data_IF_301910009519
#
_entry.id   IF_301910009519
#
_cell.length_a   1.000
_cell.length_b   1.000
_cell.length_c   1.000
_cell.angle_alpha   90.00
_cell.angle_beta   90.00
_cell.angle_gamma   90.00
#
_symmetry.space_group_name_H-M   'P 1'
#
loop_
_entity.id
_entity.type
_entity.pdbx_description
1 polymer ?
#
# COMPACT_ATOMS: atom_id res chain seq x y z
N UNK A 1 9.01 -13.89 -5.87
CA UNK A 1 7.94 -15.11 -5.11
C UNK A 1 6.74 -14.20 -4.89
N UNK A 2 5.79 -14.53 -4.76
CA UNK A 2 4.68 -13.78 -4.11
C UNK A 2 4.54 -13.95 -2.72
N UNK A 3 4.67 -12.64 -2.14
CA UNK A 3 4.88 -12.47 -0.26
C UNK A 3 3.22 -12.97 0.21
N UNK A 4 3.71 -13.62 1.25
CA UNK A 4 2.35 -13.93 1.74
C UNK A 4 1.89 -12.74 3.08
N UNK A 5 0.89 -12.99 3.41
CA UNK A 5 0.59 -12.63 5.24
C UNK A 5 1.53 -12.48 5.98
N UNK A 6 2.14 -13.79 6.34
CA UNK A 6 2.96 -14.13 7.35
C UNK A 6 3.87 -13.30 7.40
N UNK A 7 4.91 -12.88 5.66
CA UNK A 7 5.73 -12.27 5.20
C UNK A 7 5.79 -10.98 5.95
N UNK A 8 4.65 -10.21 5.81
CA UNK A 8 4.19 -9.10 5.91
C UNK A 8 4.55 -8.61 7.34
N UNK A 9 4.00 -9.58 8.54
CA UNK A 9 3.79 -9.01 9.91
C UNK A 9 5.18 -9.32 10.41
N UNK A 10 5.69 -8.40 11.62
CA UNK A 10 6.52 -9.29 12.73
C UNK A 10 6.14 -9.17 13.47
N UNK A 11 5.94 -10.83 14.41
CA UNK A 11 5.24 -11.29 15.37
C UNK A 11 6.22 -11.99 16.30
N UNK A 12 6.01 -12.16 17.17
CA UNK A 12 6.94 -12.25 18.70
C UNK A 12 7.08 -14.23 18.07
N UNK A 13 6.99 -14.33 17.61
CA UNK A 13 6.78 -16.05 16.96
C UNK A 13 6.17 -16.74 17.41
N UNK A 14 4.68 -16.54 18.31
CA UNK A 14 3.45 -16.76 19.15
C UNK A 14 2.66 -17.58 18.01
N UNK A 15 2.39 -17.51 17.06
CA UNK A 15 1.61 -17.86 15.54
C UNK A 15 1.86 -19.14 15.35
N UNK A 16 2.40 -20.01 16.60
CA UNK A 16 2.09 -21.62 16.33
C UNK A 16 0.55 -21.88 16.69
N UNK A 17 -0.38 -21.46 15.86
CA UNK A 17 -1.43 -21.91 16.70
C UNK A 17 -2.65 -22.35 15.49
N UNK A 18 -1.88 -22.51 14.35
CA UNK A 18 -2.69 -23.20 13.38
C UNK A 18 -1.46 -23.98 12.24
N UNK A 19 -1.12 -25.41 12.46
CA UNK A 19 -0.74 -26.12 11.47
C UNK A 19 -2.05 -25.78 10.63
N UNK A 20 -2.18 -25.20 9.76
CA UNK A 20 -3.24 -24.63 8.63
C UNK A 20 -2.01 -25.81 7.55
N UNK A 21 -2.52 -26.82 7.75
CA UNK A 21 -2.00 -27.70 6.12
C UNK A 21 -1.62 -26.61 5.34
N UNK A 22 -0.33 -26.61 5.08
CA UNK A 22 0.39 -26.10 3.95
C UNK A 22 -0.05 -26.95 2.86
N UNK A 23 -0.97 -27.06 2.70
CA UNK A 23 -1.62 -27.79 1.25
C UNK A 23 -0.65 -27.36 -0.09
N UNK A 24 -0.91 -28.65 -0.75
CA UNK A 24 -0.49 -28.42 -2.48
C UNK A 24 -0.84 -27.33 -2.91
N UNK A 25 -1.74 -26.41 -2.59
CA UNK A 25 -2.85 -24.98 -3.20
C UNK A 25 -1.85 -23.89 -3.07
N UNK A 26 -0.64 -23.70 -2.41
CA UNK A 26 -0.17 -21.99 -1.69
C UNK A 26 0.73 -21.83 -3.03
N UNK A 27 1.70 -22.71 -4.15
CA UNK A 27 2.00 -22.38 -5.27
C UNK A 27 0.67 -22.54 -6.33
N UNK A 28 -0.25 -22.66 -6.25
CA UNK A 28 -1.75 -22.00 -7.11
C UNK A 28 -2.13 -20.71 -7.09
N UNK A 29 -2.01 -20.35 -5.42
CA UNK A 29 -2.92 -19.05 -4.82
C UNK A 29 -2.18 -18.20 -5.50
N UNK A 30 -0.44 -18.36 -5.05
CA UNK A 30 0.79 -17.26 -5.66
C UNK A 30 0.56 -17.14 -7.03
N UNK A 31 0.26 -18.26 -8.16
CA UNK A 31 0.42 -17.68 -9.32
C UNK A 31 -0.96 -17.14 -9.72
N UNK A 32 -1.96 -17.50 -9.15
CA UNK A 32 -3.24 -17.08 -9.32
C UNK A 32 -3.21 -15.22 -8.88
N UNK A 33 -2.93 -14.89 -8.26
CA UNK A 33 -2.22 -14.11 -7.53
C UNK A 33 -1.16 -12.83 -8.88
N UNK A 34 -0.38 -13.80 -9.33
CA UNK A 34 0.45 -12.79 -10.16
C UNK A 34 0.06 -12.78 -11.14
N UNK A 35 -0.97 -13.66 -11.57
CA UNK A 35 -1.75 -13.51 -13.08
C UNK A 35 -3.11 -12.31 -13.00
N UNK A 36 -3.18 -12.34 -11.81
CA UNK A 36 -4.59 -11.34 -11.95
C UNK A 36 -3.84 -10.27 -11.27
N UNK A 37 -2.36 -9.65 -10.84
CA UNK A 37 -1.80 -8.51 -10.52
C UNK A 37 -1.29 -8.38 -11.88
N UNK A 38 -0.93 -8.87 -12.72
CA UNK A 38 -0.45 -8.77 -14.02
C UNK A 38 -1.63 -8.35 -15.09
N UNK A 39 -2.80 -8.82 -15.20
CA UNK A 39 -4.06 -8.49 -15.58
C UNK A 39 -4.23 -7.19 -15.28
N UNK A 40 -4.12 -6.71 -14.13
CA UNK A 40 -4.84 -5.89 -13.43
C UNK A 40 -4.09 -4.29 -13.80
N UNK A 41 -2.63 -4.61 -14.22
CA UNK A 41 -1.85 -4.00 -14.54
C UNK A 41 -1.80 -3.80 -16.00
N UNK A 42 -2.84 -4.76 -16.74
CA UNK A 42 -2.22 -4.56 -18.59
C UNK A 42 -2.55 -3.23 -19.15
N UNK A 43 -3.23 -2.33 -18.55
CA UNK A 43 -3.08 -0.92 -19.14
C UNK A 43 -1.76 -0.30 -18.78
N UNK A 44 -1.38 -0.45 -17.89
CA UNK A 44 0.02 0.08 -17.55
C UNK A 44 1.15 -0.27 -18.43
N UNK A 45 1.07 -1.63 -18.42
CA UNK A 45 1.90 -2.29 -19.14
C UNK A 45 1.52 -2.34 -20.22
N UNK A 46 0.85 -1.87 -20.84
CA UNK A 46 0.13 -1.85 -22.74
C UNK A 46 1.00 -0.26 -22.93
N UNK A 47 0.89 1.04 -21.82
CA UNK A 47 1.31 1.73 -22.32
C UNK A 47 2.71 1.86 -22.22
N UNK A 48 3.32 0.88 -21.24
CA UNK A 48 4.84 1.01 -20.95
C UNK A 48 5.67 -0.38 -22.16
N UNK A 49 5.17 -1.21 -22.38
CA UNK A 49 5.74 -2.36 -22.70
C UNK A 49 5.20 -2.49 -24.19
N UNK A 50 4.40 -1.39 -25.01
CA UNK A 50 4.71 -1.71 -26.49
C UNK A 50 5.91 -0.87 -27.13
N UNK A 51 6.12 0.29 -25.79
CA UNK A 51 7.35 1.23 -26.15
C UNK A 51 9.24 0.59 -25.52
N UNK A 52 8.68 -0.13 -24.27
CA UNK A 52 9.99 -0.77 -24.42
C UNK A 52 10.28 -2.00 -24.87
N UNK A 53 9.05 -2.68 -25.31
CA UNK A 53 9.41 -3.76 -26.01
C UNK A 53 9.87 -3.76 -27.49
N UNK A 54 9.33 -2.59 -28.05
CA UNK A 54 9.67 -1.86 -29.81
C UNK A 54 10.94 -1.29 -29.15
N UNK A 55 11.72 -0.82 -27.80
CA UNK A 55 12.87 -0.21 -28.16
C UNK A 55 14.13 -1.06 -27.72
N UNK A 56 13.54 -2.00 -26.28
CA UNK A 56 14.57 -2.68 -26.15
C UNK A 56 14.73 -4.30 -26.69
N UNK A 57 13.84 -4.80 -27.60
CA UNK A 57 14.15 -5.78 -28.26
C UNK A 57 14.18 -5.72 -29.61
N UNK A 58 14.32 -4.69 -30.37
CA UNK A 58 14.06 -5.11 -31.81
C UNK A 58 14.95 -4.33 -32.60
N UNK A 59 16.15 -2.99 -31.92
CA UNK A 59 17.21 -2.33 -32.56
C UNK A 59 18.48 -2.41 -31.73
N UNK A 60 19.38 -1.64 -32.01
CA UNK A 60 20.43 -1.04 -31.85
C UNK A 60 19.93 -0.16 -30.99
N UNK A 61 20.64 -0.14 -29.55
CA UNK A 61 20.10 1.26 -28.69
C UNK A 61 20.80 2.25 -28.97
N UNK A 62 19.82 3.31 -29.57
CA UNK A 62 20.59 4.52 -29.76
C UNK A 62 19.76 5.23 -28.78
N UNK A 63 20.05 6.84 -28.92
CA UNK A 63 19.71 8.20 -28.40
C UNK A 63 18.33 8.26 -28.06
N UNK A 64 17.40 7.76 -28.99
CA UNK A 64 16.14 7.72 -29.52
C UNK A 64 15.65 7.06 -28.43
N UNK A 65 15.94 5.78 -28.36
CA UNK A 65 15.23 4.22 -27.06
C UNK A 65 15.42 4.93 -25.89
N UNK A 66 16.46 5.70 -25.45
CA UNK A 66 16.40 6.26 -24.10
C UNK A 66 15.42 7.54 -23.94
N UNK A 67 14.87 8.27 -25.00
CA UNK A 67 13.75 9.42 -24.83
C UNK A 67 12.47 8.71 -24.91
N UNK A 68 12.47 7.74 -25.41
CA UNK A 68 11.17 6.87 -25.64
C UNK A 68 10.81 6.01 -24.06
N UNK A 69 12.19 5.62 -23.31
CA UNK A 69 12.13 4.36 -22.46
C UNK A 69 11.92 6.21 -21.30
N UNK A 70 12.01 6.99 -21.24
CA UNK A 70 11.87 8.21 -20.09
C UNK A 70 10.34 8.69 -20.21
N UNK A 71 9.90 8.75 -21.70
CA UNK A 71 8.73 9.41 -22.18
C UNK A 71 7.57 8.33 -21.70
N UNK A 72 7.68 6.65 -21.97
CA UNK A 72 6.76 5.54 -21.42
C UNK A 72 7.12 6.02 -19.84
N UNK A 73 8.04 5.68 -19.09
CA UNK A 73 8.44 5.73 -17.42
C UNK A 73 7.15 6.68 -16.71
N UNK A 74 7.41 8.17 -17.45
CA UNK A 74 6.49 9.29 -16.90
C UNK A 74 5.16 8.97 -17.64
N UNK A 75 4.63 8.33 -18.77
CA UNK A 75 3.27 8.28 -18.71
C UNK A 75 2.95 7.12 -17.54
N UNK A 76 3.67 6.33 -17.33
CA UNK A 76 2.77 5.43 -16.37
C UNK A 76 3.02 6.23 -15.20
N UNK A 77 3.28 7.40 -15.19
CA UNK A 77 3.60 8.32 -13.36
C UNK A 77 4.77 7.40 -12.27
N UNK A 78 5.64 6.59 -12.67
CA UNK A 78 6.72 6.52 -12.24
C UNK A 78 7.70 7.48 -11.76
N UNK A 79 7.37 9.05 -12.27
CA UNK A 79 7.67 10.20 -11.69
C UNK A 79 8.85 10.67 -12.40
N UNK A 80 9.31 11.94 -12.69
CA UNK A 80 10.28 12.82 -13.24
C UNK A 80 11.28 12.28 -12.56
N UNK A 81 11.74 12.84 -11.56
CA UNK A 81 13.06 12.22 -10.81
C UNK A 81 13.50 10.88 -10.71
N UNK A 82 13.04 9.91 -11.01
CA UNK A 82 12.64 8.48 -10.28
C UNK A 82 13.22 8.13 -12.00
N UNK A 83 12.28 8.18 -12.77
CA UNK A 83 13.00 7.91 -14.06
C UNK A 83 13.98 8.57 -14.59
N UNK A 84 14.55 9.81 -14.57
CA UNK A 84 15.88 10.34 -15.09
C UNK A 84 16.76 9.34 -14.22
N UNK A 85 16.79 9.30 -13.21
CA UNK A 85 17.96 8.31 -12.99
C UNK A 85 17.75 7.22 -13.41
N UNK A 86 16.64 6.05 -13.31
CA UNK A 86 16.84 4.79 -13.95
C UNK A 86 17.15 4.66 -15.47
N UNK A 87 16.55 5.57 -16.37
CA UNK A 87 17.19 5.80 -17.80
C UNK A 87 18.90 6.27 -17.89
N UNK A 88 18.86 6.92 -16.93
CA UNK A 88 19.99 7.67 -16.86
C UNK A 88 21.87 6.42 -16.22
N UNK A 89 21.33 5.61 -15.29
CA UNK A 89 21.88 4.55 -15.03
C UNK A 89 21.83 3.38 -15.75
N UNK A 90 21.07 3.27 -16.32
CA UNK A 90 20.49 2.00 -17.82
C UNK A 90 21.49 2.42 -18.96
N UNK A 91 21.68 3.75 -19.10
CA UNK A 91 22.29 4.24 -19.92
C UNK A 91 23.89 4.29 -19.88
N UNK A 92 24.30 4.45 -18.32
CA UNK A 92 25.43 4.46 -19.02
C UNK A 92 26.24 2.93 -18.33
N UNK A 93 25.19 2.13 -18.27
CA UNK A 93 25.67 0.26 -17.92
C UNK A 93 25.42 -0.12 -19.49
N UNK A 94 24.60 0.01 -20.69
CA UNK A 94 24.48 -0.19 -21.70
C UNK A 94 25.42 0.58 -22.47
N UNK A 95 25.86 1.54 -22.57
CA UNK A 95 27.65 2.42 -22.89
C UNK A 95 28.68 2.16 -22.73
N UNK A 96 28.47 1.60 -21.62
CA UNK A 96 30.15 1.21 -20.53
C UNK A 96 30.40 -0.34 -21.39
N UNK A 97 29.27 -1.27 -22.49
CA UNK A 97 29.29 -2.41 -22.58
C UNK A 97 29.00 -4.02 -21.41
N UNK A 98 28.45 -3.85 -20.61
CA UNK A 98 28.04 -3.91 -18.92
C UNK A 98 26.80 -4.77 -19.49
N UNK A 99 26.12 -4.37 -20.60
CA UNK A 99 24.53 -5.12 -20.74
C UNK A 99 24.60 -5.06 -22.56
N UNK A 100 24.06 -6.40 -22.61
CA UNK A 100 24.09 -6.49 -23.99
C UNK A 100 22.84 -7.18 -24.77
N UNK A 101 22.07 -6.15 -25.42
CA UNK A 101 20.93 -7.01 -26.02
C UNK A 101 19.54 -6.55 -25.34
N UNK A 102 18.48 -6.65 -25.79
CA UNK A 102 17.28 -5.85 -25.20
C UNK A 102 16.59 -6.91 -23.95
N UNK A 103 16.76 -7.95 -23.61
CA UNK A 103 16.48 -8.80 -22.41
C UNK A 103 17.50 -8.57 -21.62
N UNK A 104 17.97 -8.25 -21.76
CA UNK A 104 19.79 -7.94 -20.24
C UNK A 104 19.08 -6.43 -20.07
N UNK A 105 18.83 -5.68 -20.90
CA UNK A 105 18.04 -3.87 -20.53
C UNK A 105 16.98 -4.57 -19.54
N UNK A 106 16.09 -5.06 -20.40
CA UNK A 106 14.82 -5.27 -19.78
C UNK A 106 14.52 -6.17 -17.98
N UNK A 107 15.21 -7.04 -18.02
CA UNK A 107 15.68 -7.52 -16.43
C UNK A 107 16.34 -6.56 -15.84
N UNK A 108 17.62 -5.47 -16.08
CA UNK A 108 18.14 -4.71 -15.54
C UNK A 108 17.14 -3.63 -15.04
N UNK A 109 16.42 -3.50 -16.05
CA UNK A 109 15.32 -2.13 -15.93
C UNK A 109 14.16 -2.70 -14.74
N UNK A 110 13.47 -3.86 -14.71
CA UNK A 110 12.97 -4.68 -13.66
C UNK A 110 14.00 -4.34 -12.31
N UNK A 111 14.82 -5.19 -12.32
CA UNK A 111 15.89 -5.09 -10.85
C UNK A 111 16.06 -3.80 -10.55
N UNK A 112 16.17 -2.72 -11.47
CA UNK A 112 16.10 -1.52 -10.72
C UNK A 112 14.86 -0.83 -10.31
N UNK A 113 13.57 -1.14 -11.00
CA UNK A 113 12.45 -0.46 -10.35
C UNK A 113 12.04 -1.52 -8.96
N UNK A 114 12.18 -2.57 -8.64
CA UNK A 114 12.10 -3.58 -7.71
C UNK A 114 13.26 -2.81 -7.03
N UNK A 115 14.25 -2.55 -7.35
CA UNK A 115 15.17 -1.82 -5.80
C UNK A 115 14.25 -0.35 -5.24
N UNK A 116 13.84 0.09 -6.54
CA UNK A 116 12.99 1.30 -5.74
C UNK A 116 12.31 0.91 -4.89
N UNK A 117 11.42 0.39 -5.61
CA UNK A 117 9.85 -0.29 -4.49
C UNK A 117 10.65 -0.94 -3.27
N UNK A 118 11.68 -1.50 -3.40
CA UNK A 118 11.95 -2.05 -1.91
C UNK A 118 12.69 -0.75 -0.87
N UNK A 119 12.11 -0.20 -0.51
CA UNK A 119 12.67 1.19 0.31
C UNK A 119 11.92 0.81 1.85
N UNK A 120 12.31 1.70 2.64
CA UNK A 120 12.23 1.59 4.16
C UNK A 120 12.23 0.05 4.94
N UNK A 121 11.28 -0.14 5.79
CA UNK A 121 10.65 -1.47 6.60
C UNK A 121 9.67 -1.63 5.96
N UNK A 122 8.99 -2.30 5.17
CA UNK A 122 8.09 -2.73 4.27
C UNK A 122 6.72 -3.92 5.37
N UNK A 123 7.67 -4.27 6.61
CA UNK A 123 6.84 -5.04 7.35
C UNK A 123 5.88 -4.02 8.17
N UNK A 124 4.76 -4.65 8.97
CA UNK A 124 4.21 -4.00 10.00
C UNK A 124 4.40 -4.93 10.88
N UNK A 125 4.53 -4.20 12.47
CA UNK A 125 4.94 -4.43 13.73
C UNK A 125 3.66 -4.95 14.57
N UNK A 126 3.37 -6.12 14.80
CA UNK A 126 2.57 -6.60 15.63
C UNK A 126 3.14 -7.18 17.03
N UNK A 127 4.12 -6.76 17.46
CA UNK A 127 4.46 -7.22 19.03
C UNK A 127 3.61 -6.23 19.66
N UNK A 128 3.01 -5.64 19.52
CA UNK A 128 2.76 -4.80 20.57
C UNK A 128 1.38 -5.16 21.05
N UNK A 129 0.79 -5.16 22.16
CA UNK A 129 -0.24 -5.33 22.53
C UNK A 129 -1.32 -4.25 23.21
N UNK A 130 -2.08 -4.11 22.73
CA UNK A 130 -2.50 -3.88 21.78
C UNK A 130 -1.69 -3.14 20.64
N UNK A 131 -1.83 -3.80 19.21
CA UNK A 131 -0.68 -2.73 17.76
C UNK A 131 -2.15 -1.72 17.73
N UNK A 132 -1.63 -0.66 18.00
CA UNK A 132 -2.47 0.35 16.98
C UNK A 132 -1.82 1.02 15.76
N UNK A 133 -3.24 0.85 14.86
CA UNK A 133 -3.20 0.70 13.17
C UNK A 133 -3.44 2.01 13.19
N UNK A 134 -3.05 3.25 12.67
CA UNK A 134 -3.90 4.73 12.11
C UNK A 134 -4.14 4.47 10.36
N UNK A 135 -5.25 4.31 10.17
CA UNK A 135 -5.48 4.44 8.83
C UNK A 135 -5.59 6.27 8.39
N UNK A 136 -5.21 5.92 7.25
CA UNK A 136 -5.21 8.06 7.22
C UNK A 136 -5.30 7.87 5.33
N UNK A 137 -5.69 8.90 4.67
CA UNK A 137 -5.68 9.02 3.22
C UNK A 137 -7.24 9.75 2.61
N UNK A 138 -7.40 10.29 1.62
CA UNK A 138 -8.37 11.20 1.27
C UNK A 138 -9.67 10.29 1.09
N UNK A 139 -10.73 10.95 1.11
CA UNK A 139 -11.97 10.38 0.51
C UNK A 139 -11.78 9.78 -0.68
N UNK A 140 -12.56 8.70 -0.50
CA UNK A 140 -12.34 7.84 -1.74
C UNK A 140 -11.34 7.04 -2.57
N UNK A 141 -10.45 6.92 -1.39
CA UNK A 141 -9.36 5.81 -1.97
C UNK A 141 -9.54 4.95 -1.32
N UNK A 142 -10.60 4.42 -0.62
CA UNK A 142 -10.63 2.81 -0.31
C UNK A 142 -10.19 2.66 0.78
N UNK A 143 -10.06 3.73 2.05
CA UNK A 143 -9.78 3.74 3.00
C UNK A 143 -10.39 2.21 3.89
N UNK A 144 -11.64 2.56 4.39
CA UNK A 144 -12.86 1.94 4.74
C UNK A 144 -12.41 0.62 4.38
N UNK A 145 -12.73 0.38 3.32
CA UNK A 145 -13.00 -0.74 2.79
C UNK A 145 -11.49 -1.83 2.53
N UNK A 146 -10.03 -1.05 2.91
CA UNK A 146 -8.70 -1.36 3.10
C UNK A 146 -8.95 -1.92 4.31
N UNK A 147 -9.44 -1.14 5.44
CA UNK A 147 -9.06 -1.08 7.04
C UNK A 147 -10.13 -2.83 6.83
N UNK A 148 -11.22 -2.76 6.64
CA UNK A 148 -12.05 -4.16 6.94
C UNK A 148 -11.91 -5.45 6.06
N UNK A 149 -10.91 -5.12 4.92
CA UNK A 149 -10.11 -6.68 4.64
C UNK A 149 -8.65 -6.89 5.22
N UNK A 150 -8.28 -5.49 5.76
CA UNK A 150 -7.09 -5.91 6.02
C UNK A 150 -7.18 -6.61 8.33
N UNK A 151 -8.57 -5.96 8.38
CA UNK A 151 -9.05 -6.84 9.46
C UNK A 151 -9.70 -8.05 9.71
N UNK A 152 -9.92 -8.30 8.29
CA UNK A 152 -10.38 -9.64 7.94
C UNK A 152 -8.90 -11.21 8.06
N UNK A 153 -8.39 -10.24 7.28
CA UNK A 153 -6.79 -11.02 7.35
C UNK A 153 -6.13 -11.29 8.41
N UNK A 154 -5.93 -10.33 9.06
CA UNK A 154 -5.61 -10.44 10.48
C UNK A 154 -6.57 -11.22 11.53
N UNK A 155 -7.47 -11.53 11.76
CA UNK A 155 -8.16 -12.27 12.29
C UNK A 155 -8.95 -13.85 11.28
N UNK A 156 -8.76 -13.94 10.44
CA UNK A 156 -9.00 -15.16 9.58
C UNK A 156 -7.59 -15.91 9.83
N UNK A 157 -6.45 -15.32 8.93
CA UNK A 157 -5.15 -15.90 8.51
C UNK A 157 -4.15 -15.95 9.82
N UNK A 158 -4.39 -14.95 10.40
CA UNK A 158 -3.57 -14.97 11.93
C UNK A 158 -4.45 -15.19 13.35
N UNK A 159 -5.46 -15.15 13.15
CA UNK A 159 -6.18 -15.71 14.63
C UNK A 159 -5.75 -14.55 15.57
N UNK A 160 -6.18 -13.18 15.11
CA UNK A 160 -5.51 -11.84 15.98
C UNK A 160 -7.03 -11.57 16.26
N UNK A 161 -7.28 -11.44 17.56
CA UNK A 161 -8.08 -10.18 17.65
C UNK A 161 -8.31 -9.18 17.40
N UNK A 162 -9.36 -8.07 16.55
CA UNK A 162 -8.99 -7.19 16.14
C UNK A 162 -10.25 -5.70 16.83
N UNK A 163 -10.48 -4.69 17.17
CA UNK A 163 -11.06 -3.88 17.42
C UNK A 163 -11.19 -2.57 16.14
N UNK A 164 -12.34 -2.24 15.44
CA UNK A 164 -12.14 -1.04 14.74
C UNK A 164 -12.50 -0.03 15.30
N UNK A 165 -11.95 1.40 15.34
CA UNK A 165 -12.67 2.18 15.60
C UNK A 165 -12.85 3.45 14.31
N UNK A 166 -14.08 3.92 14.51
CA UNK A 166 -14.64 4.62 13.31
C UNK A 166 -14.89 6.39 13.82
N UNK A 167 -13.71 6.58 13.32
CA UNK A 167 -13.08 7.84 14.03
C UNK A 167 -13.32 9.14 13.02
N UNK A 168 -13.86 8.58 11.53
CA UNK A 168 -14.78 9.30 10.61
C UNK A 168 -16.09 9.84 10.65
N UNK A 169 -16.10 10.56 12.17
CA UNK A 169 -17.31 10.47 12.63
C UNK A 169 -18.15 11.77 11.87
N UNK A 170 -17.91 12.17 11.12
CA UNK A 170 -18.61 13.25 9.89
C UNK A 170 -19.39 12.55 8.94
N UNK A 171 -19.01 11.22 8.75
CA UNK A 171 -19.69 10.45 7.19
C UNK A 171 -20.23 9.40 8.28
N UNK A 172 -21.79 9.33 8.56
CA UNK A 172 -22.29 8.32 8.60
C UNK A 172 -22.57 7.12 7.98
N UNK A 173 -22.17 7.29 6.29
CA UNK A 173 -21.95 6.60 5.13
C UNK A 173 -20.57 4.93 5.82
N UNK A 174 -19.31 6.48 6.17
CA UNK A 174 -18.76 5.96 6.31
C UNK A 174 -18.60 4.46 7.62
N UNK A 175 -19.08 4.85 8.76
CA UNK A 175 -19.37 4.88 10.11
C UNK A 175 -19.92 3.28 9.53
N UNK A 176 -21.22 3.23 8.98
CA UNK A 176 -21.89 2.19 8.29
C UNK A 176 -21.38 1.16 7.39
N UNK A 177 -20.70 1.48 6.72
CA UNK A 177 -19.57 1.06 6.35
C UNK A 177 -18.95 -0.03 6.42
N UNK A 178 -18.13 0.90 7.67
CA UNK A 178 -17.21 -0.11 8.59
C UNK A 178 -17.67 -1.21 9.56
N UNK A 179 -18.69 -0.63 9.88
CA UNK A 179 -19.39 -1.73 10.67
C UNK A 179 -20.11 -3.07 10.07
N UNK A 180 -20.56 -2.52 8.84
CA UNK A 180 -20.76 -4.15 7.90
C UNK A 180 -19.46 -4.48 7.50
N UNK A 181 -18.16 -4.18 7.10
CA UNK A 181 -17.12 -4.70 7.70
C UNK A 181 -16.08 -6.04 8.63
N UNK A 182 -16.90 -4.62 9.59
CA UNK A 182 -16.65 -5.30 10.91
C UNK A 182 -17.51 -6.72 11.54
N UNK A 183 -18.56 -6.82 10.75
CA UNK A 183 -19.38 -7.71 11.18
C UNK A 183 -19.19 -9.07 10.10
N UNK A 184 -18.26 -8.88 9.06
CA UNK A 184 -18.18 -9.71 8.16
C UNK A 184 -16.77 -10.40 8.66
N UNK A 185 -15.91 -9.58 8.73
CA UNK A 185 -14.51 -9.89 10.02
C UNK A 185 -14.50 -10.89 11.05
N UNK A 186 -15.69 -10.33 11.83
CA UNK A 186 -16.09 -11.09 12.91
C UNK A 186 -15.06 -10.08 14.17
N UNK A 187 -15.24 -8.58 13.89
CA UNK A 187 -14.32 -7.72 14.59
C UNK A 187 -15.22 -7.09 15.66
N UNK A 188 -14.79 -6.46 16.54
CA UNK A 188 -15.78 -5.71 17.25
C UNK A 188 -15.19 -4.30 16.49
N UNK A 189 -16.20 -3.26 17.08
CA UNK A 189 -16.36 -1.85 16.07
C UNK A 189 -16.52 -0.92 17.85
N UNK A 190 -16.07 0.00 17.38
CA UNK A 190 -16.27 1.48 18.31
C UNK A 190 -16.79 2.62 18.01
N UNK A 191 -18.22 2.84 18.01
CA UNK A 191 -18.24 3.87 16.67
C UNK A 191 -18.83 5.83 17.94
N UNK A 192 -18.72 6.33 17.33
CA UNK A 192 -19.20 8.03 18.09
C UNK A 192 -20.75 8.29 17.56
N UNK A 193 -21.19 9.20 18.24
CA UNK A 193 -22.19 9.68 17.57
C UNK A 193 -22.26 10.58 16.25
N UNK A 194 -23.00 10.96 15.42
CA UNK A 194 -22.39 11.89 14.14
C UNK A 194 -21.81 13.13 14.62
N UNK A 195 -21.04 13.43 14.07
CA UNK A 195 -20.17 14.70 14.64
C UNK A 195 -19.87 14.60 15.78
N UNK A 196 -19.38 13.26 16.58
CA UNK A 196 -18.68 13.82 17.74
C UNK A 196 -17.04 13.93 17.75
N UNK A 197 -16.21 14.23 18.55
CA UNK A 197 -14.84 13.97 18.42
C UNK A 197 -14.08 12.75 17.85
N UNK A 198 -13.37 12.75 16.58
CA UNK A 198 -12.85 11.93 15.81
C UNK A 198 -11.65 11.05 17.37
N UNK A 199 -11.02 12.16 18.16
CA UNK A 199 -10.21 11.78 19.61
C UNK A 199 -10.83 10.95 20.33
N UNK A 200 -11.82 11.04 20.63
CA UNK A 200 -13.17 9.91 21.81
C UNK A 200 -13.28 8.94 21.44
N UNK A 201 -13.23 9.18 20.00
CA UNK A 201 -13.24 7.45 19.28
C UNK A 201 -12.78 6.45 19.50
N UNK A 202 -11.22 7.14 19.12
CA UNK A 202 -9.86 6.55 18.97
C UNK A 202 -9.96 6.02 20.54
N UNK A 203 -9.43 7.11 21.28
CA UNK A 203 -9.53 6.93 22.94
C UNK A 203 -10.33 5.65 23.22
N UNK A 204 -11.54 5.62 22.97
CA UNK A 204 -12.30 4.49 23.30
C UNK A 204 -12.05 2.97 22.64
N UNK A 205 -11.74 3.19 21.27
CA UNK A 205 -11.54 2.44 20.63
C UNK A 205 -10.00 1.49 21.48
N UNK A 206 -9.35 2.03 21.56
CA UNK A 206 -7.90 1.49 22.64
C UNK A 206 -8.60 0.84 23.56
N UNK A 207 -9.45 1.85 24.20
CA UNK A 207 -9.62 1.47 25.85
C UNK A 207 -10.63 0.20 25.65
N UNK A 208 -11.53 0.02 24.55
CA UNK A 208 -12.41 -1.44 24.82
C UNK A 208 -11.30 -2.47 24.44
N UNK A 209 -10.23 -2.56 23.61
CA UNK A 209 -9.39 -3.45 22.67
C UNK A 209 -8.68 -3.82 24.05
N UNK A 210 -7.80 -2.60 24.83
CA UNK A 210 -7.44 -3.18 26.38
C UNK A 210 -8.44 -4.30 27.45
N UNK A 211 -9.72 -3.71 27.40
CA UNK A 211 -10.81 -4.54 27.87
C UNK A 211 -11.08 -6.04 27.71
N UNK A 212 -10.83 -6.03 26.00
CA UNK A 212 -11.13 -7.49 25.63
C UNK A 212 -9.88 -8.00 25.08
N UNK A 213 -8.64 -7.80 25.48
CA UNK A 213 -7.41 -8.33 25.14
C UNK A 213 -7.12 -8.74 23.76
N UNK A 214 -7.68 -7.32 22.79
CA UNK A 214 -7.24 -7.47 21.94
C UNK A 214 -5.75 -7.26 21.22
N UNK A 215 -5.46 -8.38 20.08
CA UNK A 215 -4.39 -8.21 19.61
C UNK A 215 -3.86 -6.71 18.82
N UNK A 216 -5.04 -6.16 18.18
CA UNK A 216 -4.82 -5.06 17.13
C UNK A 216 -5.85 -3.74 17.43
N UNK A 217 -5.44 -2.96 17.37
CA UNK A 217 -6.88 -1.72 17.19
C UNK A 217 -6.76 -1.07 15.34
N UNK A 218 -7.52 -0.84 14.91
CA UNK A 218 -7.05 0.18 13.86
C UNK A 218 -8.11 0.95 13.86
N UNK A 219 -7.87 2.34 13.72
CA UNK A 219 -8.65 3.87 13.54
C UNK A 219 -8.55 4.30 12.21
N UNK A 220 -10.25 4.25 11.60
CA UNK A 220 -10.45 4.76 10.72
C UNK A 220 -10.52 6.22 10.56
N UNK A 221 -9.34 7.16 9.83
CA UNK A 221 -9.95 8.62 10.24
C UNK A 221 -10.60 9.23 9.36
N UNK A 222 -10.81 10.15 9.09
CA UNK A 222 -11.33 11.45 8.20
C UNK A 222 -10.47 11.28 6.97
N UNK A 223 -11.32 11.82 5.78
CA UNK A 223 -10.19 11.97 4.98
C UNK A 223 -10.53 13.56 3.91
N UNK A 224 -11.54 14.49 4.31
CA UNK A 224 -11.56 15.47 3.46
C UNK A 224 -10.38 16.39 3.22
N UNK A 225 -9.96 16.21 2.41
CA UNK A 225 -9.02 17.09 1.79
C UNK A 225 -9.13 18.32 1.58
N UNK A 226 -10.46 18.74 1.23
CA UNK A 226 -10.67 20.44 0.38
C UNK A 226 -11.00 20.75 2.10
N UNK A 227 -10.99 20.73 2.96
CA UNK A 227 -10.63 21.58 4.06
C UNK A 227 -9.50 21.06 4.88
N UNK A 228 -8.22 21.31 4.25
CA UNK A 228 -7.12 20.67 4.36
C UNK A 228 -7.02 21.10 5.82
N UNK A 229 -6.49 22.26 6.15
CA UNK A 229 -5.92 22.80 7.36
C UNK A 229 -6.61 21.49 8.71
N UNK A 230 -8.21 22.07 8.52
CA UNK A 230 -9.39 21.48 9.43
C UNK A 230 -8.94 19.57 9.55
N UNK A 231 -8.64 19.24 8.33
CA UNK A 231 -8.38 17.70 8.30
C UNK A 231 -7.05 16.74 8.99
N UNK A 232 -5.85 18.24 8.66
CA UNK A 232 -4.46 18.08 9.26
C UNK A 232 -4.69 18.39 10.99
N UNK A 233 -4.97 19.15 11.49
CA UNK A 233 -5.24 19.36 12.58
C UNK A 233 -5.88 18.28 13.43
N UNK A 234 -7.10 17.77 12.79
CA UNK A 234 -8.08 16.57 13.40
C UNK A 234 -6.94 15.36 13.10
N UNK A 235 -6.44 15.03 11.94
CA UNK A 235 -5.20 13.60 12.03
C UNK A 235 -3.89 13.91 13.32
N UNK A 236 -3.80 15.08 13.35
CA UNK A 236 -2.72 15.23 14.05
C UNK A 236 -3.06 15.15 16.11
N UNK A 237 -4.63 15.81 16.52
CA UNK A 237 -5.25 15.30 17.42
C UNK A 237 -5.21 13.96 17.63
N UNK A 238 -5.76 13.15 16.83
CA UNK A 238 -6.35 11.50 17.03
C UNK A 238 -4.75 11.24 17.17
N UNK A 239 -4.25 11.16 16.40
CA UNK A 239 -2.49 10.30 16.85
C UNK A 239 -2.12 11.09 18.06
N UNK A 240 -2.40 12.58 18.44
CA UNK A 240 -1.97 12.28 19.98
C UNK A 240 -2.80 12.18 20.94
N UNK A 241 -3.91 12.08 20.88
CA UNK A 241 -4.71 10.98 22.17
C UNK A 241 -4.35 9.53 22.22
N UNK A 242 -4.01 8.94 20.69
CA UNK A 242 -3.38 7.69 20.66
C UNK A 242 -2.43 7.32 21.76
N UNK A 243 -0.82 8.51 21.25
CA UNK A 243 0.06 8.36 21.92
C UNK A 243 -0.02 8.64 23.12
N UNK A 244 -0.79 9.42 23.91
CA UNK A 244 -1.36 9.63 25.45
C UNK A 244 -1.69 8.41 26.00
N UNK A 245 -2.26 7.41 25.30
CA UNK A 245 -2.79 6.08 25.94
C UNK A 245 -2.16 4.86 25.60
N UNK A 246 -0.89 4.66 24.92
CA UNK A 246 0.06 4.09 24.21
C UNK A 246 1.60 4.82 23.88
N UNK A 247 2.05 4.11 24.75
CA UNK A 247 3.63 4.74 24.74
C UNK A 247 3.80 4.29 23.12
N UNK A 248 4.92 5.18 22.46
CA UNK A 248 4.71 5.03 20.88
C UNK A 248 3.78 5.08 19.78
N UNK A 249 2.86 4.68 20.39
CA UNK A 249 1.63 4.12 19.53
C UNK A 249 1.24 5.82 18.86
N UNK A 250 0.64 6.11 17.28
CA UNK A 250 0.29 4.73 16.94
C UNK A 250 1.69 4.22 16.05
N UNK A 251 1.83 2.81 16.63
CA UNK A 251 2.31 1.80 15.65
C UNK A 251 2.87 1.83 14.47
N UNK A 252 1.86 2.08 13.87
CA UNK A 252 1.77 1.96 12.40
C UNK A 252 0.71 3.03 11.96
N UNK A 253 1.38 4.17 11.14
CA UNK A 253 0.40 4.55 10.54
C UNK A 253 0.26 4.55 8.43
N UNK A 254 -0.79 3.47 8.29
CA UNK A 254 -1.27 3.68 7.17
C UNK A 254 -1.75 4.30 5.72
N UNK A 255 -1.28 5.41 5.05
CA UNK A 255 -1.62 5.92 3.95
C UNK A 255 -2.47 5.05 3.01
N UNK A 256 -3.40 4.96 2.95
CA UNK A 256 -4.13 4.54 1.55
C UNK A 256 -4.05 5.88 0.34
N UNK A 257 -3.74 5.56 -0.78
CA UNK A 257 -3.57 6.27 -1.90
C UNK A 257 -4.37 5.49 -3.28
N UNK A 258 -4.91 6.14 -3.47
CA UNK A 258 -5.71 5.74 -4.81
C UNK A 258 -4.89 5.72 -6.15
N UNK A 259 -4.49 4.86 -6.97
CA UNK A 259 -3.43 4.52 -7.99
C UNK A 259 -3.88 5.29 -9.40
N UNK A 260 -5.68 5.51 -9.83
CA UNK A 260 -5.90 5.98 -10.24
C UNK A 260 -5.72 7.82 -10.64
N UNK A 261 -5.18 8.12 -9.33
CA UNK A 261 -4.88 9.59 -8.90
C UNK A 261 -3.64 10.01 -9.97
N UNK A 262 -2.62 9.41 -9.99
CA UNK A 262 -1.20 9.23 -10.28
C UNK A 262 -0.49 10.28 -9.39
N UNK A 263 -0.02 11.24 -10.23
CA UNK A 263 0.99 12.32 -9.35
C UNK A 263 0.33 13.06 -8.60
N UNK A 264 -0.88 12.82 -8.44
CA UNK A 264 -1.77 13.71 -7.44
C UNK A 264 -1.69 12.74 -5.88
N UNK A 265 -1.63 11.43 -6.44
CA UNK A 265 -1.47 10.76 -5.17
C UNK A 265 -0.06 10.75 -4.36
N UNK A 266 1.01 11.46 -5.21
CA UNK A 266 1.98 11.56 -4.75
C UNK A 266 2.36 12.43 -3.72
N UNK A 267 1.50 13.83 -4.52
CA UNK A 267 1.13 14.74 -3.64
C UNK A 267 0.55 14.71 -2.29
N UNK A 268 -0.51 14.26 -2.69
CA UNK A 268 -1.37 13.94 -1.26
C UNK A 268 -0.41 12.73 -0.28
N UNK A 269 0.34 11.93 -0.59
CA UNK A 269 1.28 11.39 0.37
C UNK A 269 2.27 12.04 0.82
N UNK A 270 3.06 13.31 0.26
CA UNK A 270 3.75 14.28 1.26
C UNK A 270 2.89 15.04 2.02
N UNK A 271 1.84 15.54 1.71
CA UNK A 271 1.50 16.41 2.25
C UNK A 271 0.59 15.41 3.40
N UNK A 272 0.23 14.19 3.75
CA UNK A 272 -0.10 13.44 4.77
C UNK A 272 1.28 13.31 5.83
N UNK A 273 2.52 12.98 4.92
CA UNK A 273 3.46 12.73 6.08
C UNK A 273 4.45 13.89 6.15
N UNK A 274 4.07 14.94 6.15
CA UNK A 274 4.37 16.43 6.53
C UNK A 274 3.56 16.73 8.05
N UNK A 275 2.13 15.86 8.38
CA UNK A 275 1.41 16.27 9.71
C UNK A 275 1.26 14.68 10.17
N UNK A 276 1.55 14.14 9.69
CA UNK A 276 1.57 12.42 10.34
C UNK A 276 2.87 11.72 9.86
N UNK A 277 3.65 10.91 10.71
CA UNK A 277 4.46 9.92 10.45
C UNK A 277 3.91 9.29 9.44
N UNK A 278 4.07 8.59 8.47
CA UNK A 278 3.50 7.61 7.48
C UNK A 278 4.46 6.77 7.31
N UNK A 279 3.86 5.74 7.57
CA UNK A 279 5.24 4.02 8.12
C UNK A 279 5.12 3.33 7.01
N UNK A 280 3.99 3.17 6.29
CA UNK A 280 3.69 2.63 4.58
C UNK A 280 2.49 3.14 3.92
N UNK A 281 2.48 2.70 2.87
CA UNK A 281 1.63 2.96 1.92
C UNK A 281 0.78 1.71 1.78
N UNK A 282 -0.68 2.22 1.56
CA UNK A 282 -1.83 0.86 0.74
C UNK A 282 -2.11 1.82 -0.50
N UNK A 283 -1.95 0.67 -1.71
CA UNK A 283 -1.79 1.41 -3.01
C UNK A 283 -3.37 0.97 -3.28
N UNK A 284 -3.31 1.40 -3.67
CA UNK A 284 -5.71 0.85 -4.41
C UNK A 284 -5.95 0.79 -5.66
N UNK A 285 -6.90 0.35 -5.91
CA UNK A 285 -7.48 0.71 -7.28
C UNK A 285 -6.73 0.53 -8.32
N UNK A 286 -5.64 -0.51 -8.60
CA UNK A 286 -4.75 -0.74 -9.17
C UNK A 286 -5.40 -1.61 -10.79
N UNK A 287 -6.50 -2.28 -10.63
CA UNK A 287 -7.08 -2.77 -11.55
C UNK A 287 -7.52 -1.87 -12.79
N UNK A 288 -8.10 -0.49 -12.13
CA UNK A 288 -8.95 0.32 -13.13
C UNK A 288 -7.69 1.79 -13.88
N UNK A 289 -6.60 1.27 -13.63
CA UNK A 289 -5.18 2.53 -14.22
C UNK A 289 -4.26 1.64 -14.90
N UNK A 290 -3.76 2.79 -15.85
CA UNK A 290 -2.50 3.12 -16.55
C UNK A 290 -1.42 3.53 -15.91
N UNK A 291 -1.77 4.01 -14.46
CA UNK A 291 -0.46 4.75 -13.70
C UNK A 291 -0.27 3.99 -12.67
N UNK A 292 0.07 2.59 -12.79
CA UNK A 292 0.89 1.93 -11.88
C UNK A 292 2.30 2.57 -11.33
N UNK A 293 3.33 3.23 -12.32
CA UNK A 293 4.27 3.69 -12.04
C UNK A 293 3.99 4.80 -10.36
N UNK A 294 3.20 4.99 -9.97
CA UNK A 294 3.01 6.28 -8.57
C UNK A 294 3.41 5.51 -7.36
N UNK A 295 3.49 3.91 -7.50
CA UNK A 295 3.83 3.26 -6.04
C UNK A 295 5.57 3.58 -6.17
N UNK A 296 6.56 3.29 -7.36
CA UNK A 296 7.49 3.65 -7.92
C UNK A 296 8.08 5.54 -7.42
N UNK A 297 7.26 6.09 -8.02
CA UNK A 297 7.19 7.32 -7.32
C UNK A 297 7.24 7.98 -6.35
N UNK A 298 6.11 7.26 -5.05
CA UNK A 298 6.25 7.01 -3.52
C UNK A 298 7.16 7.15 -2.58
N UNK A 299 7.98 5.52 -3.39
CA UNK A 299 9.25 5.13 -2.73
C UNK A 299 10.19 5.58 -2.99
N UNK A 300 10.07 6.11 -4.65
CA UNK A 300 11.95 6.68 -4.90
C UNK A 300 11.91 8.36 -4.21
N UNK A 301 10.95 9.04 -4.22
CA UNK A 301 10.95 10.16 -4.06
C UNK A 301 10.52 10.93 -2.49
N UNK A 302 9.65 9.94 -1.79
CA UNK A 302 9.17 9.86 -0.09
C UNK A 302 10.08 9.13 0.72
N UNK A 303 10.57 7.66 0.44
CA UNK A 303 11.30 7.01 0.77
C UNK A 303 10.37 6.31 1.64
N UNK A 304 9.06 6.30 1.57
CA UNK A 304 7.62 5.28 2.11
C UNK A 304 7.69 4.08 1.45
N UNK A 305 7.31 2.82 1.98
CA UNK A 305 7.00 1.82 1.67
C UNK A 305 6.22 1.29 1.13
N UNK A 306 5.75 0.78 -0.51
CA UNK A 306 4.52 0.00 -0.32
C UNK A 306 4.06 -1.09 0.79
N UNK A 307 3.20 -1.14 1.56
CA UNK A 307 3.25 -2.45 2.03
C UNK A 307 2.25 -3.50 1.39
N UNK A 308 0.80 -2.76 1.09
CA UNK A 308 -0.33 -3.38 0.35
C UNK A 308 -0.66 -2.52 -0.75
N UNK A 309 -1.04 -3.60 -1.31
CA UNK A 309 -2.05 -3.34 -3.03
C UNK A 309 -3.10 -3.91 -2.97
N UNK A 310 -4.42 -2.92 -3.56
CA UNK A 310 -5.83 -3.34 -3.81
C UNK A 310 -5.78 -3.51 -5.48
N UNK A 311 -6.30 -4.96 -5.38
CA UNK A 311 -6.84 -5.08 -6.74
C UNK A 311 -7.78 -5.37 -7.61
N UNK A 312 -8.71 -4.80 -6.58
CA UNK A 312 -10.27 -5.45 -6.88
C UNK A 312 -11.04 -4.87 -6.07
N UNK A 313 -12.13 -5.20 -5.79
CA UNK A 313 -13.45 -5.63 -4.99
C UNK A 313 -13.63 -6.74 -3.62
N UNK A 314 -13.12 -7.96 -3.79
CA UNK A 314 -13.09 -8.90 -3.53
C UNK A 314 -11.94 -9.06 -2.23
N UNK A 315 -12.56 -9.52 -1.05
CA UNK A 315 -11.70 -9.87 0.49
C UNK A 315 -10.17 -10.00 0.24
N UNK A 316 -9.94 -10.96 -1.23
CA UNK A 316 -8.73 -11.50 -1.72
C UNK A 316 -7.72 -10.43 -2.63
N UNK A 317 -8.05 -9.28 -2.81
CA UNK A 317 -7.93 -8.34 -3.58
C UNK A 317 -7.08 -7.67 -2.66
N UNK A 318 -6.95 -7.52 -1.59
CA UNK A 318 -5.91 -6.88 -1.03
C UNK A 318 -4.97 -7.87 -0.50
N UNK A 319 -3.54 -7.69 -0.94
CA UNK A 319 -2.35 -8.49 -0.65
C UNK A 319 -1.43 -7.77 -0.15
N UNK A 320 -0.33 -8.19 0.38
CA UNK A 320 1.26 -7.57 0.55
C UNK A 320 1.69 -7.25 -0.37
N UNK A 321 2.58 -6.39 -0.75
CA UNK A 321 3.22 -5.83 -1.88
C UNK A 321 4.19 -6.67 -2.03
N UNK A 322 4.99 -7.05 -2.82
CA UNK A 322 6.36 -7.67 -3.70
C UNK A 322 6.70 -7.15 -4.81
N UNK A 323 7.89 -6.38 -4.42
CA UNK A 323 9.06 -5.34 -5.28
C UNK A 323 8.69 -6.03 -6.99
N UNK A 324 9.56 -6.83 -6.61
CA UNK A 324 9.82 -7.66 -7.64
C UNK A 324 8.76 -8.60 -8.85
N UNK A 325 7.48 -8.79 -7.76
CA UNK A 325 6.80 -9.57 -8.89
C UNK A 325 5.87 -7.76 -9.26
N UNK A 326 5.56 -6.83 -8.47
CA UNK A 326 5.43 -5.29 -8.97
C UNK A 326 6.04 -5.25 -10.55
N UNK A 327 7.55 -4.83 -10.32
CA UNK A 327 8.84 -4.61 -11.27
C UNK A 327 8.01 -5.22 -12.62
N UNK A 328 8.53 -6.82 -12.44
CA UNK A 328 8.14 -7.51 -13.56
C UNK A 328 6.54 -7.37 -14.29
N UNK A 329 5.47 -7.30 -13.22
CA UNK A 329 4.14 -6.80 -13.57
C UNK A 329 4.02 -5.80 -14.84
N UNK A 330 4.59 -4.49 -14.43
CA UNK A 330 4.79 -3.56 -14.96
C UNK A 330 5.18 -3.49 -16.52
N UNK A 331 6.46 -4.94 -16.72
CA UNK A 331 7.35 -4.62 -17.85
C UNK A 331 6.99 -5.87 -18.27
N UNK A 332 6.67 -6.77 -17.98
CA UNK A 332 5.60 -8.10 -18.42
C UNK A 332 4.76 -8.67 -18.87
#
# INVERSE_FOLDING_TARGET
MARDWTDLFITDGATSGADADAGEDEPERKRGFFRRLRKNLSKTREALGAEIQATLLEGDVDEQTWERLEEALIMADVGATTTARVVGELEEEATGGSLTGGEALGNRLAEMLAGIARTGEDRIDLRHTPTVIMAVGVNGTGKTTTIGKLAWHLQQELGLKVVLGAADTFRAAAVEQLAGWAQRAGCEIVTGREGSDPGSVAFEAIRQARASDADVVIIDTAGRLHTQDNLMAELAKVRRVISKQIDDAPHETLLTVDATTGQNGLRQAKLFSEVVPVDGIVLTKLDGTAKGGIALAIAGELGIPVKLIGIGEALEDLRPFDADDYARALLT
#
